data_IF_186641238959
#
_entry.id   IF_186641238959
#
_cell.length_a   1.000
_cell.length_b   1.000
_cell.length_c   1.000
_cell.angle_alpha   90.00
_cell.angle_beta   90.00
_cell.angle_gamma   90.00
#
_symmetry.space_group_name_H-M   'P 1'
#
loop_
_entity.id
_entity.type
_entity.pdbx_description
1 polymer ?
#
# COMPACT_ATOMS: atom_id res chain seq x y z
N UNK A 1 13.35 8.34 -33.22
CA UNK A 1 15.20 8.79 -33.46
C UNK A 1 15.69 10.13 -33.41
N UNK A 2 15.87 10.08 -31.95
CA UNK A 2 16.59 11.07 -31.47
C UNK A 2 15.84 11.24 -29.92
N UNK A 3 17.21 11.74 -28.65
CA UNK A 3 17.96 11.09 -28.70
C UNK A 3 18.13 10.56 -27.63
N UNK A 4 19.20 9.24 -27.95
CA UNK A 4 19.40 8.42 -26.59
C UNK A 4 20.79 9.38 -26.35
N UNK A 5 20.71 10.23 -26.04
CA UNK A 5 22.14 11.80 -26.23
C UNK A 5 22.87 11.99 -24.55
N UNK A 6 21.70 11.63 -23.72
CA UNK A 6 21.97 12.03 -22.02
C UNK A 6 22.00 11.20 -21.15
N UNK A 7 22.15 10.01 -21.07
CA UNK A 7 22.47 8.98 -19.84
C UNK A 7 23.47 7.96 -19.89
N UNK A 8 24.76 8.96 -20.97
CA UNK A 8 26.22 8.24 -21.01
C UNK A 8 27.07 9.53 -20.86
N UNK A 9 27.49 9.61 -19.43
CA UNK A 9 28.17 10.36 -18.84
C UNK A 9 28.26 11.02 -17.64
N UNK A 10 28.16 10.29 -16.69
CA UNK A 10 28.84 10.77 -15.32
C UNK A 10 29.69 9.50 -14.95
N UNK A 11 31.15 9.69 -15.42
CA UNK A 11 32.29 9.19 -15.06
C UNK A 11 32.02 9.45 -13.13
N UNK A 12 31.73 8.74 -12.30
CA UNK A 12 30.92 8.98 -11.15
C UNK A 12 32.90 8.60 -10.71
N UNK A 13 33.17 9.48 -9.76
CA UNK A 13 34.66 9.16 -9.33
C UNK A 13 34.47 7.95 -8.44
N UNK A 14 35.67 7.33 -8.35
CA UNK A 14 35.50 5.72 -7.64
C UNK A 14 34.91 5.29 -6.54
N UNK A 15 34.73 6.61 -5.78
CA UNK A 15 34.70 6.21 -4.33
C UNK A 15 33.23 6.53 -4.10
N UNK A 16 32.28 7.32 -5.47
CA UNK A 16 31.01 7.75 -4.97
C UNK A 16 30.26 6.81 -5.85
N UNK A 17 29.57 6.22 -6.10
CA UNK A 17 28.41 5.98 -6.89
C UNK A 17 27.23 6.58 -6.32
N UNK A 18 26.33 7.17 -7.76
CA UNK A 18 25.67 8.81 -7.12
C UNK A 18 24.16 7.76 -7.44
N UNK A 19 23.96 6.43 -7.51
CA UNK A 19 22.74 5.74 -7.20
C UNK A 19 22.56 5.44 -5.71
N UNK A 20 24.21 5.13 -4.94
CA UNK A 20 23.93 5.08 -3.60
C UNK A 20 23.52 6.55 -2.90
N UNK A 21 23.78 7.43 -3.35
CA UNK A 21 23.21 9.03 -2.56
C UNK A 21 21.76 9.09 -2.33
N UNK A 22 20.74 8.57 -3.37
CA UNK A 22 19.54 8.53 -2.48
C UNK A 22 18.71 7.73 -2.11
N UNK A 23 18.38 7.41 -1.05
CA UNK A 23 17.56 6.52 -0.15
C UNK A 23 15.93 6.66 -0.40
N UNK A 24 16.09 5.34 -1.12
CA UNK A 24 14.15 5.25 -1.81
C UNK A 24 13.44 4.90 -0.50
N UNK A 25 12.85 6.35 -0.49
CA UNK A 25 11.85 6.17 0.96
C UNK A 25 10.54 4.78 1.02
N UNK A 26 11.16 4.01 1.67
CA UNK A 26 11.06 3.05 1.38
C UNK A 26 9.08 2.18 1.19
N UNK A 27 8.99 3.32 2.34
CA UNK A 27 7.41 3.38 2.99
C UNK A 27 6.01 3.91 2.12
N UNK A 28 7.04 5.33 1.46
CA UNK A 28 5.72 5.78 0.49
C UNK A 28 6.18 5.14 -0.70
N UNK A 29 6.82 4.84 -1.06
CA UNK A 29 7.47 3.83 -2.40
C UNK A 29 6.28 2.54 -2.73
N UNK A 30 6.36 1.74 -1.27
CA UNK A 30 6.66 0.31 -1.47
C UNK A 30 4.97 0.66 -0.77
N UNK A 31 4.62 1.03 0.56
CA UNK A 31 3.60 1.05 1.55
C UNK A 31 2.04 2.11 0.56
N UNK A 32 2.91 3.22 0.29
CA UNK A 32 1.52 4.10 -0.09
C UNK A 32 1.82 4.38 -1.73
N UNK A 33 2.99 4.25 -2.14
CA UNK A 33 3.02 4.51 -3.94
C UNK A 33 2.70 2.88 -4.65
N UNK A 34 2.69 1.20 -3.54
CA UNK A 34 2.39 0.34 -4.20
C UNK A 34 0.76 -0.56 -4.08
N UNK A 35 1.37 -0.60 -2.38
CA UNK A 35 0.10 -1.15 -1.61
C UNK A 35 -1.07 -0.68 -1.21
N UNK A 36 -1.58 0.66 -0.96
CA UNK A 36 -2.50 1.46 -0.83
C UNK A 36 -3.04 1.32 -2.33
N UNK A 37 -2.47 1.92 -3.17
CA UNK A 37 -3.18 1.65 -4.26
C UNK A 37 -3.51 0.40 -5.30
N UNK A 38 -2.87 -0.77 -4.85
CA UNK A 38 -3.66 -1.98 -4.93
C UNK A 38 -4.59 -2.29 -4.51
N UNK A 39 -4.65 -2.00 -2.74
CA UNK A 39 -6.00 -1.94 -2.21
C UNK A 39 -6.97 -1.37 -2.69
N UNK A 40 -6.62 0.30 -2.94
CA UNK A 40 -7.60 0.85 -3.53
C UNK A 40 -8.33 0.71 -4.88
N UNK A 41 -7.43 0.24 -5.78
CA UNK A 41 -7.48 -0.80 -7.29
C UNK A 41 -8.68 -1.70 -7.00
N UNK A 42 -8.30 -2.91 -6.18
CA UNK A 42 -9.30 -3.58 -5.67
C UNK A 42 -10.85 -3.68 -5.31
N UNK A 43 -10.54 -2.61 -4.29
CA UNK A 43 -11.79 -1.87 -3.45
C UNK A 43 -12.72 -0.90 -4.56
N UNK A 44 -11.92 -0.44 -5.34
CA UNK A 44 -12.71 0.31 -6.45
C UNK A 44 -14.48 0.46 -6.32
N UNK A 45 -15.10 1.45 -5.88
CA UNK A 45 -16.61 1.06 -5.99
C UNK A 45 -17.17 0.89 -7.45
N UNK A 46 -17.78 -0.32 -7.39
CA UNK A 46 -18.69 -0.42 -8.62
C UNK A 46 -19.41 0.43 -8.99
N UNK A 47 -19.44 1.06 -10.03
CA UNK A 47 -20.48 2.12 -10.63
C UNK A 47 -21.55 1.71 -11.40
N UNK A 48 -22.55 2.46 -11.35
CA UNK A 48 -24.05 2.03 -11.97
C UNK A 48 -23.58 1.59 -13.25
N UNK A 49 -23.55 2.32 -13.58
CA UNK A 49 -22.78 1.95 -15.14
C UNK A 49 -22.77 0.46 -15.71
N UNK A 50 -21.19 -0.22 -14.89
CA UNK A 50 -20.79 -1.32 -14.72
C UNK A 50 -21.60 -2.26 -14.49
N UNK A 51 -22.81 -2.07 -13.57
CA UNK A 51 -23.84 -2.82 -13.17
C UNK A 51 -25.03 -2.90 -13.98
N UNK A 52 -25.14 -1.87 -14.22
CA UNK A 52 -26.41 -2.23 -15.64
C UNK A 52 -25.74 -2.35 -16.71
N UNK A 53 -24.68 -2.44 -17.47
CA UNK A 53 -24.12 -3.04 -18.59
C UNK A 53 -23.46 -4.62 -18.73
N UNK A 54 -23.51 -5.19 -17.13
CA UNK A 54 -23.08 -6.68 -16.29
C UNK A 54 -21.85 -6.55 -16.81
N UNK A 55 -20.61 -5.42 -16.51
CA UNK A 55 -19.41 -5.19 -17.31
C UNK A 55 -18.72 -5.05 -15.90
N UNK A 56 -18.28 -5.78 -15.54
CA UNK A 56 -18.15 -5.79 -13.72
C UNK A 56 -16.41 -6.21 -14.16
N UNK A 57 -15.40 -5.35 -14.20
CA UNK A 57 -14.04 -5.71 -13.80
C UNK A 57 -13.58 -7.04 -13.07
N UNK A 58 -13.51 -8.11 -13.37
CA UNK A 58 -12.92 -9.39 -13.18
C UNK A 58 -12.15 -9.26 -11.59
N UNK A 59 -10.94 -8.29 -11.30
CA UNK A 59 -10.36 -7.93 -10.20
C UNK A 59 -11.64 -7.06 -9.47
N UNK A 60 -12.31 -6.80 -9.56
CA UNK A 60 -13.17 -5.96 -8.54
C UNK A 60 -13.42 -6.73 -7.34
N UNK A 61 -13.61 -6.58 -6.31
CA UNK A 61 -14.71 -7.14 -5.12
C UNK A 61 -15.69 -7.02 -5.25
N UNK A 62 -16.61 -8.15 -5.47
CA UNK A 62 -18.33 -8.22 -6.17
C UNK A 62 -18.92 -7.59 -4.52
N UNK A 63 -20.12 -7.25 -4.69
CA UNK A 63 -21.07 -7.14 -3.11
C UNK A 63 -21.02 -8.33 -2.21
N UNK A 64 -20.73 -9.31 -2.65
CA UNK A 64 -21.46 -10.52 -1.67
C UNK A 64 -19.42 -10.40 -0.75
N UNK A 65 -18.15 -10.45 -1.93
CA UNK A 65 -16.93 -10.01 -1.09
C UNK A 65 -16.59 -9.12 -0.37
N UNK A 66 -17.23 -8.04 -0.98
CA UNK A 66 -17.37 -6.87 0.46
C UNK A 66 -17.94 -6.87 1.93
N UNK A 67 -19.45 -8.10 1.52
CA UNK A 67 -19.98 -8.28 2.30
C UNK A 67 -19.45 -8.95 3.74
N UNK A 68 -18.58 -9.78 3.04
CA UNK A 68 -17.55 -10.75 3.86
C UNK A 68 -16.28 -10.21 4.24
N UNK A 69 -15.85 -9.33 3.31
CA UNK A 69 -14.98 -8.14 4.01
C UNK A 69 -15.31 -7.66 5.53
N UNK A 70 -16.71 -6.99 5.39
CA UNK A 70 -16.93 -6.24 6.26
C UNK A 70 -17.48 -7.46 7.84
N UNK A 71 -18.05 -8.45 7.13
CA UNK A 71 -17.92 -9.82 7.99
C UNK A 71 -16.95 -10.04 8.83
N UNK A 72 -16.05 -10.14 8.16
CA UNK A 72 -14.17 -10.66 9.12
C UNK A 72 -13.98 -9.67 9.75
N UNK A 73 -14.24 -7.97 8.93
CA UNK A 73 -13.47 -7.43 9.61
C UNK A 73 -14.43 -7.05 11.20
N UNK A 74 -15.62 -7.48 11.61
CA UNK A 74 -16.14 -7.30 13.08
C UNK A 74 -15.42 -8.72 13.98
N UNK A 75 -15.20 -9.25 13.52
CA UNK A 75 -14.04 -10.00 14.62
C UNK A 75 -13.04 -9.97 14.66
N UNK A 76 -12.15 -9.27 14.16
CA UNK A 76 -11.00 -8.16 14.42
C UNK A 76 -10.88 -7.77 15.66
N UNK A 77 -10.26 -7.89 17.15
CA UNK A 77 -10.59 -7.18 18.03
C UNK A 77 -8.55 -6.79 18.05
N UNK A 78 -8.29 -5.47 18.06
CA UNK A 78 -6.73 -5.16 18.32
C UNK A 78 -6.63 -5.16 19.46
N UNK A 79 -5.85 -5.76 20.06
CA UNK A 79 -4.84 -5.57 21.31
C UNK A 79 -4.43 -4.28 21.72
N UNK A 80 -4.15 -4.40 23.37
CA UNK A 80 -3.90 -2.99 23.95
C UNK A 80 -3.05 -2.15 23.54
N UNK A 81 -1.69 -3.04 23.07
CA UNK A 81 -0.76 -2.38 22.47
C UNK A 81 -1.17 -1.67 20.81
N UNK A 82 -1.58 -1.76 20.26
CA UNK A 82 -2.33 -1.61 19.07
C UNK A 82 -2.66 0.43 19.61
N UNK A 83 -2.25 1.42 19.31
CA UNK A 83 -2.24 2.60 20.04
C UNK A 83 -3.20 2.90 18.76
N UNK A 84 -4.47 2.67 18.15
CA UNK A 84 -5.31 2.67 18.30
C UNK A 84 -6.53 1.71 17.71
N UNK A 85 -7.56 1.76 17.37
CA UNK A 85 -8.58 0.70 17.74
C UNK A 85 -8.60 0.74 15.44
N UNK A 86 -8.98 -0.68 15.49
CA UNK A 86 -9.12 -1.18 13.69
C UNK A 86 -9.50 -0.45 13.15
N UNK A 87 -9.59 0.40 12.21
CA UNK A 87 -10.57 0.75 10.85
C UNK A 87 -11.06 0.11 9.78
N UNK A 88 -12.49 0.06 9.32
CA UNK A 88 -12.54 -0.43 8.33
C UNK A 88 -11.49 -0.08 7.38
N UNK A 89 -11.81 -1.13 6.55
CA UNK A 89 -10.47 -1.05 5.11
C UNK A 89 -11.49 -0.23 3.80
N UNK A 90 -13.11 -0.84 4.52
CA UNK A 90 -14.11 -0.64 3.30
C UNK A 90 -14.47 1.05 3.47
N UNK A 91 -14.31 1.20 4.71
CA UNK A 91 -15.18 2.94 5.04
C UNK A 91 -14.05 3.76 5.25
N UNK A 92 -12.78 3.65 5.90
CA UNK A 92 -11.94 4.55 6.45
C UNK A 92 -10.51 4.12 5.82
N UNK A 93 -10.46 3.26 4.69
CA UNK A 93 -8.95 3.37 4.45
C UNK A 93 -7.98 4.44 3.77
N UNK A 94 -9.08 5.41 3.31
CA UNK A 94 -8.73 6.42 2.48
C UNK A 94 -8.16 7.90 3.86
N UNK A 95 -8.67 7.34 5.09
CA UNK A 95 -7.60 8.22 5.94
C UNK A 95 -6.78 7.48 6.68
N UNK A 96 -6.38 6.21 6.25
CA UNK A 96 -5.12 5.67 7.13
C UNK A 96 -4.30 6.20 7.07
N UNK A 97 -3.15 6.14 8.24
CA UNK A 97 -1.43 6.41 8.29
C UNK A 97 -0.98 5.44 7.47
N UNK A 98 0.46 5.68 7.50
CA UNK A 98 1.35 4.51 7.18
C UNK A 98 1.65 3.27 7.77
N UNK A 99 1.45 3.47 9.43
CA UNK A 99 1.39 2.65 10.16
C UNK A 99 -0.19 1.98 10.49
N UNK A 100 -1.38 2.20 9.90
CA UNK A 100 -2.27 1.93 9.79
C UNK A 100 -2.40 0.89 8.65
N UNK A 101 -2.03 1.20 7.65
CA UNK A 101 -1.35 0.00 6.26
C UNK A 101 -1.12 -0.80 6.63
N UNK A 102 0.62 -0.29 7.24
CA UNK A 102 1.85 -1.58 7.60
C UNK A 102 0.82 -2.49 8.22
N UNK A 103 0.43 -1.59 9.23
CA UNK A 103 -0.59 -2.96 10.37
C UNK A 103 -1.49 -4.06 9.70
N UNK A 104 -1.92 -3.35 9.13
CA UNK A 104 -2.60 -3.91 7.99
C UNK A 104 -2.54 -5.26 7.20
N UNK A 105 -1.27 -4.98 6.61
CA UNK A 105 -1.01 -5.76 5.67
C UNK A 105 0.12 -7.30 6.31
N UNK A 106 0.60 -6.39 7.52
CA UNK A 106 0.91 -7.64 8.49
C UNK A 106 0.21 -8.80 8.87
N UNK A 107 -1.10 -8.04 10.05
CA UNK A 107 -1.97 -8.86 10.58
C UNK A 107 -3.16 -9.12 10.17
N UNK A 108 -4.09 -7.96 9.62
CA UNK A 108 -5.56 -8.20 9.63
C UNK A 108 -5.84 -8.76 8.38
N UNK A 109 -5.05 -8.23 7.07
CA UNK A 109 -5.23 -8.47 5.99
C UNK A 109 -5.26 -10.24 5.29
N UNK A 110 -4.77 -11.03 6.26
CA UNK A 110 -5.00 -12.12 5.84
C UNK A 110 -6.51 -12.75 6.42
N UNK A 111 -6.68 -12.41 7.49
CA UNK A 111 -7.96 -13.22 7.89
C UNK A 111 -8.85 -12.48 6.91
N UNK A 112 -8.76 -11.15 6.19
CA UNK A 112 -10.05 -10.23 5.49
C UNK A 112 -10.04 -10.77 4.29
N UNK A 113 -8.83 -10.95 3.90
CA UNK A 113 -9.16 -11.33 2.08
C UNK A 113 -8.33 -13.27 2.40
N UNK A 114 -8.77 -13.77 3.22
CA UNK A 114 -8.48 -15.07 3.36
C UNK A 114 -9.20 -15.81 2.05
N UNK A 115 -8.40 -17.02 1.30
CA UNK A 115 -9.48 -17.65 0.31
C UNK A 115 -10.86 -18.29 1.29
N UNK A 116 -11.61 -18.96 0.75
CA UNK A 116 -12.60 -19.77 1.01
C UNK A 116 -12.29 -20.90 1.08
N UNK A 117 -12.67 -21.85 2.69
CA UNK A 117 -12.28 -23.33 2.62
C UNK A 117 -13.04 -24.10 2.32
N UNK A 118 -13.83 -23.64 1.06
CA UNK A 118 -14.80 -24.88 0.51
C UNK A 118 -14.89 -24.52 -1.07
N UNK A 119 -14.88 -25.47 -1.64
CA UNK A 119 -15.12 -25.12 -3.46
C UNK A 119 -16.24 -24.71 -3.80
N UNK A 120 -17.60 -23.98 -2.76
CA UNK A 120 -18.39 -22.91 -3.00
C UNK A 120 -18.42 -21.84 -2.61
N UNK A 121 -17.38 -21.49 -1.50
CA UNK A 121 -17.09 -20.18 -1.22
C UNK A 121 -15.59 -19.89 -1.33
N UNK A 122 -16.08 -18.89 -2.38
CA UNK A 122 -15.00 -18.25 -2.98
C UNK A 122 -14.17 -17.55 -1.78
N UNK A 123 -13.07 -17.05 -1.78
CA UNK A 123 -12.90 -15.89 -1.18
C UNK A 123 -13.14 -14.26 -1.72
N UNK A 124 -13.19 -12.76 -0.79
CA UNK A 124 -13.69 -11.94 -1.52
C UNK A 124 -12.63 -11.96 -2.89
N UNK A 125 -11.39 -12.51 -2.72
CA UNK A 125 -10.46 -11.53 -4.22
C UNK A 125 -10.76 -12.77 -5.03
N UNK A 126 -10.80 -12.73 -6.37
CA UNK A 126 -10.32 -13.47 -7.51
C UNK A 126 -8.64 -13.95 -7.46
N UNK A 127 -8.61 -15.05 -7.72
CA UNK A 127 -7.04 -16.51 -7.27
C UNK A 127 -5.76 -15.08 -7.95
N UNK A 128 -6.41 -14.85 -9.06
CA UNK A 128 -4.94 -13.74 -9.63
C UNK A 128 -4.86 -12.75 -8.61
N UNK A 129 -5.61 -12.35 -8.37
CA UNK A 129 -5.65 -10.62 -7.12
C UNK A 129 -5.18 -11.22 -6.15
N UNK A 130 -5.66 -12.70 -5.74
CA UNK A 130 -4.98 -13.28 -4.47
C UNK A 130 -3.53 -13.76 -4.12
N UNK A 131 -3.41 -13.80 -5.42
CA UNK A 131 -1.75 -13.76 -6.18
C UNK A 131 -0.88 -12.84 -5.59
N UNK A 132 -1.30 -12.19 -6.28
CA UNK A 132 -0.91 -10.71 -6.48
C UNK A 132 -0.86 -10.22 -4.89
N UNK A 133 -1.82 -10.07 -4.27
CA UNK A 133 -1.82 -9.90 -2.41
C UNK A 133 -0.61 -10.49 -1.96
N UNK A 134 -0.70 -12.05 -2.07
CA UNK A 134 0.22 -12.90 -1.17
C UNK A 134 1.40 -12.33 -1.39
N UNK A 135 2.04 -12.34 -3.03
CA UNK A 135 3.48 -11.69 -3.19
C UNK A 135 3.95 -10.14 -3.33
N UNK A 136 3.09 -9.15 -2.77
CA UNK A 136 3.20 -8.00 -2.30
C UNK A 136 3.29 -8.02 -0.93
N UNK A 137 2.39 -8.80 0.25
CA UNK A 137 2.37 -8.73 1.46
C UNK A 137 4.05 -9.32 2.04
N UNK A 138 4.18 -10.52 0.62
CA UNK A 138 5.42 -11.27 1.32
C UNK A 138 6.50 -10.36 1.09
N UNK A 139 6.69 -8.88 -0.08
CA UNK A 139 7.54 -8.33 0.20
C UNK A 139 7.56 -6.82 0.90
N UNK A 140 6.70 -6.68 1.36
CA UNK A 140 6.28 -6.12 2.96
C UNK A 140 6.49 -6.39 3.69
N UNK A 141 6.23 -7.97 4.14
CA UNK A 141 6.75 -8.21 5.70
C UNK A 141 8.38 -8.65 5.74
N UNK A 142 8.77 -8.57 4.15
CA UNK A 142 10.63 -8.47 4.35
C UNK A 142 10.70 -7.19 4.30
N UNK A 143 11.05 -6.04 4.01
CA UNK A 143 11.58 -4.80 3.71
C UNK A 143 10.87 -3.74 4.49
N UNK A 144 9.69 -4.10 5.30
CA UNK A 144 9.01 -3.27 6.14
C UNK A 144 9.04 -3.41 7.90
N UNK A 145 9.63 -4.95 8.16
CA UNK A 145 10.02 -5.39 9.23
C UNK A 145 11.41 -5.19 9.50
N UNK A 146 11.58 -4.55 10.63
CA UNK A 146 12.64 -4.70 11.24
C UNK A 146 12.94 -6.03 11.93
N UNK A 147 13.39 -6.90 11.12
CA UNK A 147 14.19 -8.47 11.55
C UNK A 147 15.65 -8.57 10.97
N UNK A 148 16.30 -9.25 12.10
CA UNK A 148 17.56 -9.50 11.28
C UNK A 148 17.31 -10.72 10.46
N UNK A 149 17.68 -10.51 9.10
CA UNK A 149 16.52 -11.30 7.85
C UNK A 149 18.16 -12.71 7.87
N UNK A 150 17.56 -13.90 6.99
CA UNK A 150 19.01 -14.61 6.88
C UNK A 150 18.77 -14.27 4.89
N UNK A 151 19.72 -14.81 4.37
CA UNK A 151 19.97 -14.41 3.02
C UNK A 151 19.22 -15.00 1.74
N UNK A 152 18.70 -15.73 2.43
CA UNK A 152 17.38 -16.64 1.42
C UNK A 152 16.35 -15.43 1.56
N UNK A 153 15.75 -15.10 2.82
CA UNK A 153 14.50 -14.09 2.86
C UNK A 153 15.00 -12.91 1.82
N UNK A 154 15.82 -12.35 1.76
CA UNK A 154 15.88 -11.42 0.98
C UNK A 154 15.66 -11.45 -0.48
N UNK A 155 16.39 -12.67 -1.10
CA UNK A 155 15.93 -13.01 -2.32
C UNK A 155 14.20 -13.47 -2.68
N UNK A 156 14.06 -14.43 -1.94
CA UNK A 156 12.50 -14.55 -1.44
C UNK A 156 11.82 -13.07 -1.69
N UNK A 157 12.00 -12.45 -1.28
CA UNK A 157 11.19 -10.88 -1.08
C UNK A 157 11.35 -10.23 -2.51
N UNK A 158 12.67 -10.12 -2.74
CA UNK A 158 13.00 -9.59 -4.38
C UNK A 158 11.96 -10.22 -5.33
N UNK A 159 12.10 -11.77 -5.21
CA UNK A 159 11.23 -12.51 -5.71
C UNK A 159 10.13 -12.44 -5.89
N UNK A 160 9.09 -12.28 -4.56
CA UNK A 160 8.16 -11.94 -4.61
C UNK A 160 7.18 -10.14 -5.11
N UNK A 161 8.31 -9.34 -5.28
CA UNK A 161 7.99 -8.17 -5.67
C UNK A 161 7.81 -8.66 -7.39
N UNK A 162 8.90 -9.51 -8.13
CA UNK A 162 8.98 -9.26 -8.92
C UNK A 162 7.95 -10.40 -9.29
N UNK A 163 7.09 -11.56 -9.35
CA UNK A 163 6.13 -11.90 -9.57
C UNK A 163 4.42 -11.18 -9.27
N UNK A 164 4.68 -10.07 -8.12
CA UNK A 164 3.82 -8.95 -7.96
C UNK A 164 3.71 -8.13 -9.55
N UNK A 165 5.17 -7.76 -9.70
CA UNK A 165 5.05 -6.87 -10.91
C UNK A 165 4.27 -7.74 -12.63
N UNK A 166 5.15 -9.03 -12.45
CA UNK A 166 4.60 -9.48 -13.63
C UNK A 166 2.99 -10.21 -13.96
N UNK A 167 2.12 -10.57 -12.43
CA UNK A 167 0.87 -10.42 -12.65
C UNK A 167 0.19 -9.19 -12.65
N UNK A 168 0.93 -8.05 -12.43
CA UNK A 168 0.32 -6.46 -12.33
C UNK A 168 0.41 -6.27 -13.88
N UNK A 169 1.47 -6.48 -14.87
CA UNK A 169 1.37 -6.96 -16.43
C UNK A 169 0.50 -7.34 -16.92
N UNK A 170 -0.31 -8.53 -16.55
CA UNK A 170 -0.95 -9.51 -17.21
C UNK A 170 -2.09 -8.93 -16.37
N UNK A 171 -2.80 -8.27 -15.64
CA UNK A 171 -3.67 -7.92 -15.24
C UNK A 171 -3.70 -6.78 -16.41
N UNK A 172 -2.90 -5.90 -16.72
CA UNK A 172 -3.04 -4.85 -17.65
C UNK A 172 -3.32 -5.19 -18.88
N UNK A 173 -2.41 -6.37 -19.20
CA UNK A 173 -2.88 -6.90 -20.92
C UNK A 173 -4.27 -7.15 -20.69
N UNK A 174 -4.74 -8.12 -19.87
CA UNK A 174 -6.41 -8.40 -20.07
C UNK A 174 -7.11 -7.38 -19.79
N UNK A 175 -6.64 -6.42 -18.97
CA UNK A 175 -7.99 -4.98 -19.14
C UNK A 175 -7.69 -3.70 -20.01
N UNK A 176 -6.36 -4.50 -20.95
CA UNK A 176 -5.96 -2.92 -21.63
C UNK A 176 -5.49 -1.91 -21.28
N UNK A 177 -4.65 -1.24 -21.80
CA UNK A 177 -3.89 0.27 -21.05
C UNK A 177 -4.39 1.78 -20.49
N UNK A 178 -5.81 1.53 -21.43
CA UNK A 178 -6.96 2.93 -21.71
C UNK A 178 -8.56 1.74 -20.74
N UNK A 179 -8.39 2.33 -19.62
CA UNK A 179 -9.92 1.89 -19.18
C UNK A 179 -10.77 3.32 -18.70
N UNK A 180 -12.07 2.97 -19.25
CA UNK A 180 -12.96 4.27 -19.38
C UNK A 180 -13.03 5.21 -17.97
N UNK A 181 -12.13 5.07 -16.81
CA UNK A 181 -11.81 5.53 -15.47
C UNK A 181 -10.53 5.69 -15.01
N UNK A 182 -9.52 5.40 -15.86
CA UNK A 182 -8.43 6.04 -15.49
C UNK A 182 -7.05 4.78 -16.35
N UNK A 183 -5.83 5.03 -16.16
CA UNK A 183 -4.86 4.33 -16.84
C UNK A 183 -4.57 3.24 -15.71
N UNK A 184 -4.59 1.99 -15.42
CA UNK A 184 -4.58 1.05 -15.15
C UNK A 184 -2.97 0.88 -14.39
N UNK A 185 -1.98 1.27 -15.84
CA UNK A 185 -1.09 1.05 -15.12
C UNK A 185 -0.46 2.28 -14.40
N UNK A 186 -1.40 3.51 -13.62
CA UNK A 186 -0.69 4.28 -13.02
C UNK A 186 -1.17 4.02 -11.95
N UNK A 187 -1.81 2.80 -11.40
CA UNK A 187 -2.43 2.36 -10.12
C UNK A 187 -1.57 1.06 -9.89
N UNK A 188 -1.39 0.39 -11.11
CA UNK A 188 -0.77 -1.51 -10.85
C UNK A 188 1.03 -1.22 -10.67
N UNK A 189 1.32 -0.43 -12.32
CA UNK A 189 2.54 -0.50 -12.86
C UNK A 189 3.03 0.71 -12.28
N UNK A 190 2.68 1.89 -11.00
CA UNK A 190 3.23 3.18 -10.84
C UNK A 190 4.92 3.56 -10.94
N UNK A 191 5.36 4.18 -11.21
CA UNK A 191 6.66 4.92 -10.73
C UNK A 191 7.42 4.30 -9.80
N UNK A 192 6.49 4.19 -8.89
CA UNK A 192 7.20 3.33 -7.50
C UNK A 192 7.53 2.29 -7.67
N UNK A 193 6.96 1.53 -8.09
CA UNK A 193 6.65 -0.09 -8.69
C UNK A 193 8.08 -0.42 -9.19
N UNK A 194 8.56 0.74 -10.43
CA UNK A 194 9.45 0.53 -11.26
C UNK A 194 11.11 0.73 -10.14
N UNK A 195 10.80 1.83 -9.57
CA UNK A 195 12.02 2.40 -8.48
C UNK A 195 12.20 1.31 -7.50
N UNK A 196 11.23 0.30 -7.54
CA UNK A 196 11.44 -0.45 -6.40
C UNK A 196 12.23 -2.15 -6.45
N UNK A 197 11.57 -2.48 -7.82
CA UNK A 197 12.24 -3.20 -8.56
C UNK A 197 13.75 -2.99 -9.30
N UNK A 198 14.15 -1.81 -9.53
CA UNK A 198 15.54 -1.83 -9.46
C UNK A 198 16.60 -0.89 -8.91
N UNK A 199 15.95 -0.36 -7.56
CA UNK A 199 16.68 0.13 -7.00
C UNK A 199 16.89 -0.86 -5.11
N UNK A 200 15.68 -1.41 -4.91
CA UNK A 200 15.74 -1.39 -3.78
C UNK A 200 16.53 -2.83 -3.17
N UNK A 201 16.69 -3.66 -3.87
CA UNK A 201 17.76 -4.33 -3.66
C UNK A 201 19.26 -3.90 -4.22
N UNK A 202 19.71 -3.40 -4.75
CA UNK A 202 20.93 -2.44 -4.94
C UNK A 202 21.14 -1.39 -3.17
N UNK A 203 20.11 -0.71 -3.14
CA UNK A 203 20.32 -0.65 -1.60
C UNK A 203 20.17 -0.94 -0.68
N UNK A 204 19.58 -2.24 -0.23
CA UNK A 204 20.27 -2.86 0.47
C UNK A 204 21.58 -4.09 0.84
N UNK A 205 21.73 -4.23 -1.32
CA UNK A 205 23.21 -4.93 -0.85
C UNK A 205 24.50 -3.54 -0.31
N UNK A 206 24.14 -2.33 -0.70
CA UNK A 206 24.97 -1.40 -0.25
C UNK A 206 24.84 -0.83 1.10
N UNK A 207 23.87 -1.17 1.82
CA UNK A 207 23.35 -0.53 3.33
C UNK A 207 22.94 -1.12 3.95
N UNK A 208 23.04 -2.36 3.53
CA UNK A 208 22.12 -3.95 4.67
C UNK A 208 20.93 -3.60 4.75
N UNK A 209 19.86 -3.72 5.84
CA UNK A 209 18.59 -4.15 5.83
C UNK A 209 18.06 -3.08 5.58
N UNK A 210 17.02 -2.57 4.33
CA UNK A 210 16.59 -1.28 4.27
C UNK A 210 15.46 -0.75 5.15
N UNK A 211 14.93 -2.07 6.32
CA UNK A 211 14.13 -1.69 7.05
C UNK A 211 14.30 -1.13 8.31
N UNK A 212 16.05 -0.73 8.43
CA UNK A 212 16.11 -0.04 9.60
C UNK A 212 16.71 1.47 8.69
N UNK A 213 16.41 2.03 7.41
CA UNK A 213 16.18 3.20 7.19
C UNK A 213 15.26 3.27 6.85
N UNK A 214 13.87 2.84 7.83
CA UNK A 214 12.60 3.38 7.42
C UNK A 214 12.34 5.43 7.98
N UNK A 215 11.33 5.71 7.18
CA UNK A 215 11.14 6.79 7.52
C UNK A 215 9.52 7.09 8.56
N UNK A 216 9.13 5.25 8.92
CA UNK A 216 8.27 5.68 9.76
C UNK A 216 8.22 6.35 10.65
N UNK A 217 9.02 6.43 11.61
CA UNK A 217 9.61 7.24 12.85
C UNK A 217 9.16 8.76 12.85
N UNK A 218 9.92 9.33 11.40
CA UNK A 218 9.59 10.52 10.72
C UNK A 218 8.43 11.09 11.18
N UNK A 219 7.13 10.09 10.09
CA UNK A 219 5.96 10.06 9.92
C UNK A 219 5.32 10.09 11.65
N UNK A 220 5.56 9.45 12.39
CA UNK A 220 4.89 9.18 13.81
C UNK A 220 5.22 10.56 14.42
N UNK A 221 6.54 10.91 14.26
CA UNK A 221 6.42 12.51 15.19
C UNK A 221 5.95 13.67 14.50
N UNK A 222 5.63 13.54 12.88
CA UNK A 222 5.27 14.61 12.27
C UNK A 222 3.61 14.58 12.94
N UNK A 223 3.18 13.07 12.76
CA UNK A 223 1.89 13.17 13.23
C UNK A 223 1.43 13.30 14.63
N UNK A 224 2.32 13.30 15.53
CA UNK A 224 1.81 13.74 16.88
C UNK A 224 2.47 15.22 17.21
N UNK A 225 3.30 16.16 15.83
CA UNK A 225 3.18 17.45 15.76
C UNK A 225 1.79 18.25 15.39
N UNK A 226 0.76 17.32 14.23
CA UNK A 226 -0.02 17.41 13.55
C UNK A 226 -1.34 18.05 14.95
N UNK A 227 -1.24 16.72 15.43
CA UNK A 227 -2.11 16.45 16.68
C UNK A 227 -1.85 17.62 17.74
N UNK A 228 -0.84 18.24 17.77
CA UNK A 228 -0.47 18.84 19.04
C UNK A 228 -0.83 20.47 18.63
N UNK A 229 -0.90 20.64 17.12
CA UNK A 229 -0.73 22.15 16.39
C UNK A 229 -2.18 22.38 16.50
N UNK A 230 -3.42 20.95 16.30
CA UNK A 230 -4.28 21.49 16.12
C UNK A 230 -5.23 21.96 17.64
N UNK A 231 -4.13 22.36 18.05
CA UNK A 231 -5.19 23.17 19.48
C UNK A 231 -4.77 24.61 19.59
N UNK A 232 -3.78 25.33 18.60
CA UNK A 232 -3.74 26.52 18.56
C UNK A 232 -3.74 27.66 17.10
N UNK A 233 -5.13 27.31 16.37
CA UNK A 233 -5.96 28.45 15.56
C UNK A 233 -7.16 27.67 15.63
N UNK A 234 -7.77 27.42 16.65
CA UNK A 234 -9.63 27.45 17.29
C UNK A 234 -9.66 29.02 17.41
N UNK A 235 -10.34 29.52 16.38
CA UNK A 235 -11.13 30.81 16.69
C UNK A 235 -11.71 31.43 18.35
N UNK A 236 -11.33 32.05 18.36
CA UNK A 236 -12.01 32.72 19.58
C UNK A 236 -13.97 33.26 19.12
N UNK A 237 -14.26 32.11 19.43
CA UNK A 237 -15.99 31.86 19.32
C UNK A 237 -16.11 32.56 20.67
N UNK A 238 -16.51 33.83 20.82
CA UNK A 238 -16.88 34.94 21.92
C UNK A 238 -18.55 33.65 22.18
N UNK A 239 -18.21 33.20 23.55
CA UNK A 239 -18.89 32.52 24.32
C UNK A 239 -19.84 33.86 24.98
N UNK A 240 -20.57 34.19 24.31
CA UNK A 240 -21.65 35.35 24.86
C UNK A 240 -22.37 34.90 26.04
N UNK A 241 -21.69 35.29 27.16
CA UNK A 241 -22.66 35.32 28.39
C UNK A 241 -23.64 35.72 28.65
N UNK A 242 -25.04 34.42 28.60
CA UNK A 242 -25.93 34.97 28.69
C UNK A 242 -26.08 35.01 30.54
N UNK A 243 -25.93 35.96 31.21
CA UNK A 243 -26.22 36.05 33.04
C UNK A 243 -27.80 35.61 32.81
N UNK A 244 -28.17 34.62 33.34
CA UNK A 244 -29.63 34.74 33.89
C UNK A 244 -29.91 35.88 34.83
N UNK A 245 -30.66 36.86 34.90
CA UNK A 245 -30.63 37.57 35.87
C UNK A 245 -31.42 36.62 37.04
N UNK A 246 -31.45 36.53 38.08
CA UNK A 246 -32.56 36.32 39.13
C UNK A 246 -31.96 37.11 40.51
#
# INVERSE_FOLDING_TARGET
LLPAMLMRTSRARPYMHYTNLFVLPLYHALLYGVAKDFVNWILDPITREEMARKDIPWWKVTKEGRALIVAREANIVAVSEYGHAHGSVIKDRNHWTMDQWLHFFLTWSTLIFAPGDRPNNQGPLHDDVFEMFVNLRAAIKYFCVMDVPDASATQEAVEALKRYTIKAEEAVKKEGVQTPKGCIIVKLLSFNLHILNCRLYEQEQARGHVAFENELWIERVIQALKQSTKYRVGTARTRGCQLHDD
#
